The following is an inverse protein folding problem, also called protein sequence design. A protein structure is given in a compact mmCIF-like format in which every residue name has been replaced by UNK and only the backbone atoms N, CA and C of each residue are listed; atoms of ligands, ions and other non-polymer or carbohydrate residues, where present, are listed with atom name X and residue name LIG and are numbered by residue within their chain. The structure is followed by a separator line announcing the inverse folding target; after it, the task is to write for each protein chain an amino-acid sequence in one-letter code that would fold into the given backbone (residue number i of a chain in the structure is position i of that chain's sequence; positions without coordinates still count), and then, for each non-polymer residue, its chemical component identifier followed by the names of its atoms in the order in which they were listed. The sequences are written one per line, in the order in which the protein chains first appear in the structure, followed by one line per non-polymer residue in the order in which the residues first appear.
data_IF_369752898489
#
_entry.id   IF_369752898489
#
_cell.length_a   1.000
_cell.length_b   1.000
_cell.length_c   1.000
_cell.angle_alpha   90.00
_cell.angle_beta   90.00
_cell.angle_gamma   90.00
#
_symmetry.space_group_name_H-M   'P 1'
#
loop_
_entity.id
_entity.type
_entity.pdbx_description
1 polymer ?
#
# COMPACT_ATOMS: atom_id res chain seq x y z
N UNK A 1 -16.05 -26.58 7.08
CA UNK A 1 -14.74 -25.64 6.53
C UNK A 1 -14.98 -25.52 5.01
N UNK A 2 -14.68 -24.43 4.89
CA UNK A 2 -14.34 -23.87 3.45
C UNK A 2 -13.04 -24.32 3.25
N UNK A 3 -11.91 -24.74 2.15
CA UNK A 3 -10.59 -24.66 2.56
C UNK A 3 -10.47 -23.57 0.99
N UNK A 4 -9.34 -23.10 0.82
CA UNK A 4 -9.06 -22.57 -0.23
C UNK A 4 -7.75 -23.03 -0.41
N UNK A 5 -6.85 -23.36 -1.77
CA UNK A 5 -6.13 -23.33 -2.77
C UNK A 5 -5.56 -22.41 -3.03
N UNK A 6 -4.76 -21.70 -3.15
CA UNK A 6 -3.47 -20.62 -3.73
C UNK A 6 -2.61 -20.68 -4.51
N UNK A 7 -2.38 -20.65 -5.13
CA UNK A 7 -0.73 -20.48 -6.31
C UNK A 7 -0.01 -19.30 -6.10
N UNK A 8 1.02 -19.04 -5.74
CA UNK A 8 1.87 -17.67 -6.29
C UNK A 8 2.20 -17.85 -7.51
N UNK A 9 1.46 -17.82 -8.66
CA UNK A 9 2.21 -17.89 -10.14
C UNK A 9 3.83 -17.69 -10.49
N UNK A 10 4.05 -16.80 -9.71
CA UNK A 10 5.45 -15.93 -10.20
C UNK A 10 6.97 -17.19 -8.90
N UNK A 11 6.27 -17.69 -8.48
CA UNK A 11 6.75 -18.37 -7.23
C UNK A 11 7.20 -19.72 -8.26
N UNK A 12 5.75 -20.67 -8.46
CA UNK A 12 5.63 -21.66 -8.80
C UNK A 12 6.61 -21.58 -10.39
N UNK A 13 7.66 -22.37 -9.82
CA UNK A 13 8.37 -23.05 -10.91
C UNK A 13 8.27 -24.57 -11.25
N UNK A 14 7.43 -25.20 -12.07
CA UNK A 14 7.19 -26.69 -11.76
C UNK A 14 8.02 -27.58 -12.53
N UNK A 15 8.93 -27.16 -13.53
CA UNK A 15 10.35 -27.75 -14.19
C UNK A 15 10.97 -27.63 -12.79
N UNK A 16 11.51 -26.85 -12.39
CA UNK A 16 12.98 -26.72 -11.43
C UNK A 16 12.81 -27.09 -9.81
N UNK A 17 11.35 -27.45 -9.62
CA UNK A 17 10.95 -28.37 -8.26
C UNK A 17 11.21 -30.09 -8.74
N UNK A 18 11.19 -30.43 -9.61
CA UNK A 18 11.47 -31.84 -10.39
C UNK A 18 10.16 -31.86 -10.68
N UNK A 19 9.64 -31.67 -11.71
CA UNK A 19 8.25 -31.87 -13.02
C UNK A 19 6.71 -32.06 -11.87
N UNK A 20 6.39 -30.62 -11.58
CA UNK A 20 5.55 -31.15 -10.68
C UNK A 20 5.13 -31.67 -9.80
N UNK A 21 6.20 -31.71 -8.41
CA UNK A 21 6.88 -32.39 -7.04
C UNK A 21 5.00 -32.58 -6.35
N UNK A 22 4.49 -31.24 -6.36
CA UNK A 22 3.28 -31.18 -5.88
C UNK A 22 2.26 -32.16 -6.54
N UNK A 23 1.95 -32.92 -7.92
CA UNK A 23 1.50 -33.60 -8.14
C UNK A 23 1.87 -35.02 -7.64
N UNK A 24 3.06 -34.92 -7.77
CA UNK A 24 3.50 -36.71 -7.11
C UNK A 24 3.10 -36.73 -5.51
N UNK A 25 3.76 -35.27 -4.75
CA UNK A 25 3.65 -35.68 -3.34
C UNK A 25 2.14 -35.80 -2.90
N UNK A 26 0.81 -35.57 -3.52
CA UNK A 26 -0.54 -35.18 -2.94
C UNK A 26 -1.27 -36.86 -3.07
N UNK A 27 -1.76 -36.88 -1.76
CA UNK A 27 -2.24 -38.34 -1.47
C UNK A 27 -3.78 -38.71 -2.20
N UNK A 28 -4.19 -37.48 -2.60
CA UNK A 28 -5.81 -37.54 -3.42
C UNK A 28 -5.17 -38.12 -4.80
N UNK A 29 -3.84 -37.68 -5.21
CA UNK A 29 -3.77 -38.07 -6.75
C UNK A 29 -3.23 -39.35 -6.85
N UNK A 30 -2.34 -40.27 -5.46
CA UNK A 30 -2.17 -41.39 -5.28
C UNK A 30 -3.04 -42.35 -4.93
N UNK A 31 -4.27 -41.96 -4.97
CA UNK A 31 -5.40 -42.58 -5.09
C UNK A 31 -6.20 -42.49 -6.44
N UNK A 32 -5.52 -41.59 -7.44
CA UNK A 32 -5.96 -41.96 -8.94
C UNK A 32 -7.36 -40.80 -9.17
N UNK A 33 -7.61 -39.54 -8.05
CA UNK A 33 -8.02 -38.34 -8.74
C UNK A 33 -7.23 -37.46 -8.99
N UNK A 34 -7.93 -36.42 -10.13
CA UNK A 34 -7.17 -35.54 -10.17
C UNK A 34 -7.27 -33.85 -9.50
N UNK A 35 -7.11 -34.35 -8.11
CA UNK A 35 -6.87 -32.91 -6.81
C UNK A 35 -5.87 -31.44 -7.58
N UNK A 36 -4.90 -32.37 -8.26
CA UNK A 36 -3.47 -31.38 -8.44
C UNK A 36 -3.79 -31.63 -10.04
N UNK A 37 -3.36 -30.67 -11.00
CA UNK A 37 -3.50 -31.24 -12.50
C UNK A 37 -2.51 -29.95 -12.81
N UNK A 38 -1.87 -30.78 -14.26
CA UNK A 38 -1.08 -29.32 -14.66
C UNK A 38 -1.95 -28.20 -15.29
N UNK A 39 -2.10 -26.98 -14.96
CA UNK A 39 -2.81 -25.40 -15.27
C UNK A 39 -2.28 -25.45 -17.11
N UNK A 40 -3.54 -24.73 -17.39
CA UNK A 40 -3.28 -23.87 -19.12
C UNK A 40 -2.05 -23.07 -19.47
N UNK A 41 -1.88 -22.50 -18.31
CA UNK A 41 -0.40 -22.04 -17.72
C UNK A 41 0.74 -22.45 -17.52
N UNK A 42 0.87 -23.73 -17.87
CA UNK A 42 2.19 -24.60 -17.55
C UNK A 42 2.25 -24.05 -15.88
N UNK A 43 1.18 -23.65 -15.26
CA UNK A 43 1.79 -23.75 -13.83
C UNK A 43 0.76 -25.20 -13.41
N UNK A 44 1.31 -25.36 -11.99
CA UNK A 44 0.51 -26.15 -11.11
C UNK A 44 -1.40 -25.35 -10.88
N UNK A 45 -2.33 -27.06 -10.94
CA UNK A 45 -3.64 -26.02 -10.52
C UNK A 45 -4.14 -27.11 -9.58
N UNK A 46 -4.62 -26.52 -9.04
CA UNK A 46 -5.40 -27.24 -7.44
C UNK A 46 -6.63 -27.52 -7.00
N UNK A 47 -7.86 -28.26 -7.41
CA UNK A 47 -9.00 -28.29 -7.21
C UNK A 47 -9.29 -28.24 -5.80
N UNK A 48 -9.98 -27.23 -5.26
CA UNK A 48 -9.44 -27.23 -4.14
C UNK A 48 -11.19 -28.00 -3.45
N UNK A 49 -12.01 -28.47 -4.02
CA UNK A 49 -13.24 -29.46 -3.57
C UNK A 49 -11.98 -31.02 -3.44
N UNK A 50 -11.65 -31.23 -4.42
CA UNK A 50 -10.65 -32.31 -4.24
C UNK A 50 -9.65 -32.60 -3.34
N UNK A 51 -9.31 -31.11 -2.67
CA UNK A 51 -7.95 -31.13 -1.96
C UNK A 51 -8.77 -31.42 -0.32
N UNK A 52 -8.31 -32.06 0.10
CA UNK A 52 -8.73 -32.73 1.26
C UNK A 52 -7.77 -31.89 3.02
N UNK A 53 -7.19 -30.62 2.53
CA UNK A 53 -6.27 -29.76 3.32
C UNK A 53 -5.26 -30.31 4.36
N UNK A 54 -5.11 -31.77 3.74
CA UNK A 54 -3.53 -32.49 4.36
C UNK A 54 -2.52 -31.81 4.72
N UNK A 55 -1.55 -30.88 4.00
CA UNK A 55 -1.16 -29.19 3.88
C UNK A 55 0.16 -29.87 3.48
N UNK A 56 0.77 -31.31 2.77
CA UNK A 56 1.74 -31.90 2.39
C UNK A 56 2.36 -30.77 0.90
N UNK A 57 1.58 -30.96 0.31
CA UNK A 57 1.96 -29.67 -1.11
C UNK A 57 2.81 -28.42 -0.47
N UNK A 58 2.17 -27.50 -0.27
CA UNK A 58 2.39 -26.19 0.77
C UNK A 58 4.16 -26.61 1.63
N UNK A 59 4.34 -27.44 2.15
CA UNK A 59 5.56 -28.10 3.05
C UNK A 59 6.10 -28.39 2.29
N UNK A 60 6.01 -29.10 1.25
CA UNK A 60 7.32 -29.46 0.35
C UNK A 60 7.83 -28.79 -0.87
N UNK A 61 6.76 -27.69 -1.08
CA UNK A 61 7.24 -26.80 -2.07
C UNK A 61 8.09 -26.07 -2.20
N UNK A 62 9.46 -26.26 -2.70
CA UNK A 62 10.98 -25.76 -2.39
C UNK A 62 10.72 -23.69 -2.66
N UNK A 63 10.03 -23.31 -3.38
CA UNK A 63 9.57 -21.89 -3.73
C UNK A 63 8.53 -21.32 -2.73
N UNK A 64 8.16 -22.30 -2.07
CA UNK A 64 6.66 -21.44 -1.31
C UNK A 64 5.54 -20.76 -1.95
N UNK A 65 5.36 -21.40 -3.04
CA UNK A 65 4.24 -20.81 -3.89
C UNK A 65 2.96 -21.51 -3.22
N UNK A 66 2.71 -22.07 -2.82
CA UNK A 66 1.36 -22.92 -2.57
C UNK A 66 0.90 -22.88 -1.06
N UNK A 67 -0.42 -22.38 -0.92
CA UNK A 67 -0.99 -22.39 0.22
C UNK A 67 -2.50 -22.82 0.33
N UNK A 68 -2.64 -23.85 1.44
CA UNK A 68 -3.67 -24.58 1.55
C UNK A 68 -4.23 -23.74 2.93
N UNK A 69 -5.28 -23.48 2.78
CA UNK A 69 -5.69 -22.42 4.35
C UNK A 69 -7.48 -23.00 4.49
N UNK A 70 -7.53 -23.58 5.92
CA UNK A 70 -9.07 -24.05 6.15
C UNK A 70 -9.52 -22.90 6.61
N UNK A 71 -10.58 -21.80 6.17
CA UNK A 71 -10.81 -20.66 6.48
C UNK A 71 -11.85 -20.92 7.98
N UNK A 72 -12.01 -20.09 8.81
CA UNK A 72 -13.25 -19.61 9.88
C UNK A 72 -14.27 -20.04 9.18
N UNK A 73 -15.40 -20.73 9.98
CA UNK A 73 -16.51 -20.39 9.81
C UNK A 73 -17.45 -19.32 9.22
N UNK A 74 -16.68 -18.27 10.27
CA UNK A 74 -17.22 -16.77 9.91
C UNK A 74 -17.32 -16.78 8.59
N UNK A 75 -16.10 -16.84 7.68
CA UNK A 75 -15.84 -16.92 6.17
C UNK A 75 -16.41 -17.65 5.39
N UNK A 76 -17.84 -18.57 5.33
CA UNK A 76 -18.27 -19.55 4.85
C UNK A 76 -19.13 -18.71 3.76
N UNK A 77 -18.81 -18.52 2.55
CA UNK A 77 -19.44 -18.44 1.50
C UNK A 77 -18.61 -17.57 0.73
N UNK A 78 -19.07 -17.50 -0.55
CA UNK A 78 -18.05 -16.98 -1.69
C UNK A 78 -17.61 -15.72 -1.36
N UNK A 79 -16.21 -15.54 -1.65
CA UNK A 79 -15.54 -14.15 -1.75
C UNK A 79 -16.21 -12.90 -2.62
N UNK A 80 -16.08 -11.67 -2.20
CA UNK A 80 -16.33 -10.70 -3.20
C UNK A 80 -15.67 -10.84 -4.24
N UNK A 81 -14.77 -10.88 -4.38
CA UNK A 81 -13.57 -10.99 -5.67
C UNK A 81 -12.23 -12.55 -5.40
N UNK A 82 -12.06 -13.00 -6.67
CA UNK A 82 -11.04 -13.79 -6.64
C UNK A 82 -10.23 -13.59 -8.21
N UNK A 83 -9.23 -13.36 -8.01
CA UNK A 83 -8.45 -13.50 -9.25
C UNK A 83 -7.89 -14.68 -9.92
N UNK A 84 -9.03 -15.55 -10.47
CA UNK A 84 -8.84 -16.93 -11.32
C UNK A 84 -8.73 -17.97 -10.11
N UNK A 85 -9.15 -19.36 -10.69
CA UNK A 85 -8.51 -20.44 -10.10
C UNK A 85 -7.32 -20.29 -9.59
N UNK A 86 -7.21 -21.05 -7.91
CA UNK A 86 -6.29 -20.81 -7.03
C UNK A 86 -5.42 -19.40 -6.80
N UNK A 87 -6.43 -17.98 -7.04
CA UNK A 87 -5.21 -17.00 -7.01
C UNK A 87 -5.82 -16.01 -5.94
N UNK A 88 -5.78 -15.06 -5.07
CA UNK A 88 -6.33 -14.40 -4.11
C UNK A 88 -8.10 -14.23 -3.76
N UNK A 89 -7.98 -14.06 -2.81
CA UNK A 89 -9.27 -14.36 -2.78
C UNK A 89 -9.12 -12.92 -1.48
N UNK A 90 -10.71 -11.82 -1.69
CA UNK A 90 -11.17 -10.77 -1.03
C UNK A 90 -12.57 -11.21 -0.32
N UNK A 91 -13.00 -11.15 0.98
CA UNK A 91 -13.76 -11.67 1.59
C UNK A 91 -14.71 -10.35 2.15
N UNK A 92 -14.55 -8.96 2.44
CA UNK A 92 -14.75 -8.26 2.87
C UNK A 92 -14.30 -6.95 2.22
N UNK A 93 -15.21 -5.85 2.43
CA UNK A 93 -14.49 -4.37 1.88
C UNK A 93 -14.81 -3.17 3.22
N UNK A 94 -13.65 -2.37 3.16
CA UNK A 94 -13.86 -1.03 4.43
C UNK A 94 -14.99 -0.46 3.69
N UNK A 95 -15.45 0.09 4.59
CA UNK A 95 -16.51 0.87 4.68
C UNK A 95 -16.12 2.14 4.69
N UNK A 96 -16.39 3.33 3.79
CA UNK A 96 -16.35 4.44 4.40
C UNK A 96 -17.50 5.04 4.94
N UNK A 97 -16.97 5.83 6.02
CA UNK A 97 -18.38 6.83 6.97
C UNK A 97 -17.70 8.42 6.43
N UNK A 98 -19.49 8.60 6.03
CA UNK A 98 -19.25 10.16 6.03
C UNK A 98 -19.03 10.49 7.11
N UNK A 99 -18.52 11.96 6.57
CA UNK A 99 -18.03 13.61 7.38
C UNK A 99 -16.90 12.65 8.21
N UNK A 100 -16.64 11.99 7.80
CA UNK A 100 -15.05 11.14 8.66
C UNK A 100 -13.95 10.45 7.70
N UNK A 101 -12.73 10.48 8.28
CA UNK A 101 -11.69 9.89 7.49
C UNK A 101 -11.67 8.64 8.25
N UNK A 102 -11.52 7.57 7.26
CA UNK A 102 -11.33 5.94 7.41
C UNK A 102 -9.85 5.85 7.03
N UNK A 103 -9.10 4.90 7.99
CA UNK A 103 -7.92 4.64 7.64
C UNK A 103 -7.67 2.85 7.40
N UNK A 104 -7.40 2.48 6.37
CA UNK A 104 -7.57 0.71 5.94
C UNK A 104 -5.63 0.15 6.12
N UNK A 105 -5.92 0.29 7.58
CA UNK A 105 -4.70 -1.14 7.75
C UNK A 105 -3.92 -1.89 7.46
N UNK A 106 -2.97 -2.32 7.06
CA UNK A 106 -2.45 -4.28 7.25
C UNK A 106 -0.81 -4.55 6.19
N UNK A 107 -0.96 -5.89 6.54
CA UNK A 107 0.51 -6.22 5.55
C UNK A 107 0.21 -6.17 4.47
N UNK A 108 1.56 -5.59 3.50
CA UNK A 108 1.53 -5.61 2.12
C UNK A 108 0.96 -7.63 1.63
N UNK A 109 0.35 -7.44 0.40
CA UNK A 109 -0.02 -8.51 -0.27
C UNK A 109 -1.57 -9.06 0.05
N UNK A 110 -2.15 -8.75 1.02
CA UNK A 110 -2.89 -8.99 1.71
C UNK A 110 -4.73 -8.27 0.78
N UNK A 111 -4.43 -7.55 -0.37
CA UNK A 111 -5.43 -7.13 -0.73
C UNK A 111 -6.20 -6.17 -0.37
N UNK A 112 -5.44 -4.63 0.16
CA UNK A 112 -6.09 -3.33 0.61
C UNK A 112 -6.28 -2.70 -0.76
N UNK A 113 -5.02 -2.36 -1.67
CA UNK A 113 -5.48 -2.28 -3.26
C UNK A 113 -6.50 -2.52 -3.99
N UNK A 114 -6.65 -3.83 -3.87
CA UNK A 114 -7.75 -4.83 -4.28
C UNK A 114 -9.31 -4.24 -4.16
N UNK A 115 -9.35 -3.73 -2.20
CA UNK A 115 -10.65 -3.30 -1.95
C UNK A 115 -10.87 -2.36 -2.21
N UNK A 116 -9.72 -1.01 -2.22
CA UNK A 116 -9.95 0.44 -2.87
C UNK A 116 -10.44 0.11 -4.54
N UNK A 117 -9.76 -0.53 -4.95
CA UNK A 117 -9.99 -0.88 -6.54
C UNK A 117 -11.68 -1.32 -7.10
N UNK A 118 -12.19 -2.24 -6.17
CA UNK A 118 -13.20 -2.47 -6.36
C UNK A 118 -14.16 -1.37 -5.45
N UNK A 119 -14.50 -0.36 -4.80
CA UNK A 119 -14.97 0.65 -4.24
C UNK A 119 -14.94 1.69 -5.31
N UNK A 120 -14.01 1.69 -5.80
CA UNK A 120 -13.23 2.21 -6.85
C UNK A 120 -14.32 2.42 -7.78
N UNK A 121 -14.78 0.98 -8.03
CA UNK A 121 -15.72 0.83 -9.63
C UNK A 121 -14.24 0.34 -10.69
N UNK A 122 -13.21 0.56 -10.28
CA UNK A 122 -12.31 0.14 -11.23
C UNK A 122 -12.05 -1.39 -11.59
N UNK A 123 -12.22 -1.96 -10.72
CA UNK A 123 -12.14 -3.70 -10.67
C UNK A 123 -13.54 -3.91 -10.27
N UNK A 124 -14.34 -5.02 -11.28
CA UNK A 124 -15.66 -5.57 -10.90
C UNK A 124 -15.37 -6.70 -10.17
N UNK A 125 -16.23 -6.84 -9.08
CA UNK A 125 -16.45 -8.55 -8.39
C UNK A 125 -16.97 -8.78 -9.23
N UNK A 126 -16.39 -10.49 -8.80
CA UNK A 126 -17.04 -11.63 -9.36
C UNK A 126 -17.67 -12.65 -8.21
N UNK A 127 -17.66 -12.54 -7.28
CA UNK A 127 -18.43 -13.35 -6.32
C UNK A 127 -17.49 -14.64 -6.25
N UNK A 128 -16.60 -14.46 -6.80
CA UNK A 128 -15.52 -16.13 -6.74
C UNK A 128 -15.93 -16.89 -7.72
N UNK A 129 -16.23 -16.53 -9.19
CA UNK A 129 -16.44 -16.99 -10.56
C UNK A 129 -15.56 -16.56 -10.96
N UNK A 130 -15.31 -17.01 -12.42
CA UNK A 130 -14.64 -17.12 -12.95
C UNK A 130 -15.02 -15.52 -13.79
N UNK A 131 -16.17 -15.34 -14.01
CA UNK A 131 -16.64 -14.02 -14.64
C UNK A 131 -17.13 -12.96 -13.82
N UNK A 132 -17.60 -11.72 -14.57
CA UNK A 132 -17.39 -10.53 -13.51
C UNK A 132 -18.68 -10.58 -13.20
N UNK A 133 -19.54 -10.30 -12.03
CA UNK A 133 -21.01 -10.18 -11.32
C UNK A 133 -21.22 -9.48 -12.12
N UNK A 134 -22.89 -9.73 -12.35
CA UNK A 134 -23.56 -8.23 -12.80
C UNK A 134 -24.03 -7.67 -11.29
N UNK A 135 -24.47 -5.88 -11.59
CA UNK A 135 -24.61 -5.29 -10.47
C UNK A 135 -26.32 -5.90 -9.60
N UNK A 136 -27.00 -6.61 -10.35
CA UNK A 136 -28.15 -7.12 -9.12
C UNK A 136 -27.57 -8.49 -8.41
N UNK A 137 -26.62 -9.11 -8.79
CA UNK A 137 -26.53 -10.25 -7.86
C UNK A 137 -25.48 -9.64 -7.13
N UNK A 138 -24.48 -8.71 -7.35
CA UNK A 138 -23.68 -7.48 -6.32
C UNK A 138 -25.06 -7.04 -5.01
N UNK A 139 -26.24 -6.64 -5.64
CA UNK A 139 -27.36 -6.14 -4.75
C UNK A 139 -27.68 -7.55 -3.95
N UNK A 140 -28.06 -8.75 -4.04
CA UNK A 140 -28.64 -9.38 -3.50
C UNK A 140 -27.09 -10.14 -2.58
N UNK A 141 -26.20 -9.80 -3.25
CA UNK A 141 -25.21 -10.43 -2.24
C UNK A 141 -24.52 -9.88 -0.64
N UNK A 142 -25.26 -8.23 -1.04
CA UNK A 142 -25.29 -7.45 0.00
C UNK A 142 -25.59 -7.30 0.90
N UNK A 143 -27.01 -8.06 0.62
CA UNK A 143 -28.46 -7.72 1.40
C UNK A 143 -28.43 -8.47 2.69
N UNK A 144 -28.88 -7.35 3.37
CA UNK A 144 -28.50 -7.60 5.04
C UNK A 144 -27.31 -7.15 5.40
N UNK A 145 -26.18 -6.83 4.84
CA UNK A 145 -24.76 -6.64 5.18
C UNK A 145 -24.58 -5.11 5.41
N UNK A 146 -23.30 -4.71 6.00
CA UNK A 146 -23.50 -3.70 5.92
C UNK A 146 -22.98 -2.57 4.78
N UNK A 147 -22.23 -3.70 3.39
CA UNK A 147 -22.10 -2.51 2.85
C UNK A 147 -23.48 -2.31 1.10
N UNK A 148 -24.64 -2.70 2.11
CA UNK A 148 -25.80 -2.56 1.12
C UNK A 148 -26.27 -1.38 0.81
N UNK A 149 -25.92 -0.77 1.52
CA UNK A 149 -26.58 0.77 1.49
C UNK A 149 -26.14 1.76 0.42
N UNK A 150 -24.32 1.21 0.66
CA UNK A 150 -23.07 1.40 -0.15
C UNK A 150 -23.46 1.71 -1.71
N UNK A 151 -23.77 0.27 -2.01
CA UNK A 151 -24.06 -0.45 -3.30
C UNK A 151 -25.45 0.20 -3.70
N UNK A 152 -26.25 0.06 -3.17
CA UNK A 152 -27.31 0.29 -3.59
C UNK A 152 -27.38 2.33 -3.82
N UNK A 153 -26.67 2.96 -3.02
CA UNK A 153 -26.39 4.40 -3.47
C UNK A 153 -25.60 4.90 -4.64
N UNK A 154 -24.41 3.81 -4.80
CA UNK A 154 -23.32 3.97 -6.06
C UNK A 154 -24.59 3.39 -7.20
N UNK A 155 -25.34 2.46 -7.00
CA UNK A 155 -26.31 1.92 -8.49
C UNK A 155 -27.41 3.30 -8.69
N UNK A 156 -27.69 3.81 -8.00
CA UNK A 156 -28.59 4.95 -8.01
C UNK A 156 -27.72 6.30 -8.37
N UNK A 157 -26.88 6.40 -8.58
CA UNK A 157 -25.61 7.47 -8.97
C UNK A 157 -25.53 8.46 -7.84
N UNK A 158 -26.03 7.72 -6.87
CA UNK A 158 -26.13 9.10 -5.45
C UNK A 158 -24.44 9.19 -4.84
N UNK A 159 -24.18 7.85 -4.82
CA UNK A 159 -22.37 8.08 -4.30
C UNK A 159 -21.52 8.69 -5.62
N UNK A 160 -20.86 9.06 -5.45
CA UNK A 160 -19.52 9.26 -6.80
C UNK A 160 -18.35 9.10 -6.24
N UNK A 161 -17.43 8.69 -6.73
CA UNK A 161 -16.38 8.24 -6.19
C UNK A 161 -15.12 8.61 -6.84
N UNK A 162 -13.99 9.28 -5.59
CA UNK A 162 -12.84 9.46 -6.81
C UNK A 162 -11.86 8.94 -6.53
N UNK A 163 -10.77 8.08 -6.70
CA UNK A 163 -9.75 7.18 -6.55
C UNK A 163 -8.71 8.20 -7.07
N UNK A 164 -7.47 7.98 -6.34
CA UNK A 164 -5.80 8.24 -6.09
C UNK A 164 -5.44 6.90 -6.24
N UNK A 165 -4.80 6.15 -7.16
CA UNK A 165 -4.45 5.26 -7.39
C UNK A 165 -2.99 4.89 -6.34
N UNK A 166 -2.00 3.62 -6.37
CA UNK A 166 -1.18 3.89 -5.24
C UNK A 166 0.19 4.34 -6.19
N UNK A 167 0.16 3.95 -7.34
CA UNK A 167 1.15 4.13 -8.38
C UNK A 167 0.93 5.25 -9.28
N UNK A 168 1.14 6.64 -8.83
CA UNK A 168 1.61 7.76 -9.75
C UNK A 168 2.32 7.89 -10.36
N UNK A 169 3.30 7.09 -11.34
CA UNK A 169 4.52 7.44 -12.27
C UNK A 169 3.64 7.12 -13.20
N UNK A 170 2.20 6.43 -13.11
CA UNK A 170 1.58 6.16 -14.15
C UNK A 170 1.42 7.52 -14.93
N UNK A 171 1.05 8.14 -14.12
CA UNK A 171 -0.16 9.88 -14.76
C UNK A 171 0.79 10.28 -15.77
N UNK A 172 2.17 10.32 -16.17
CA UNK A 172 3.06 11.14 -16.75
C UNK A 172 2.86 9.92 -18.13
N UNK A 173 2.60 9.19 -17.92
CA UNK A 173 2.59 7.83 -19.05
C UNK A 173 1.38 8.31 -19.67
N UNK A 174 0.69 8.79 -19.16
CA UNK A 174 -0.99 8.49 -20.13
C UNK A 174 -1.40 10.16 -19.88
N UNK A 175 -0.68 11.22 -19.76
CA UNK A 175 -0.83 12.31 -19.70
C UNK A 175 -0.12 13.38 -20.77
N UNK A 176 -0.12 14.48 -21.17
CA UNK A 176 0.63 14.97 -21.76
C UNK A 176 0.19 16.73 -21.39
N UNK A 177 1.41 17.16 -21.29
CA UNK A 177 1.18 18.88 -21.37
C UNK A 177 1.65 19.39 -19.84
N UNK A 178 1.01 20.48 -19.45
CA UNK A 178 1.51 20.62 -18.31
C UNK A 178 0.58 20.59 -17.19
N UNK A 179 0.83 20.78 -15.96
CA UNK A 179 0.30 20.11 -14.50
C UNK A 179 -0.95 21.37 -14.41
N UNK A 180 -1.28 22.40 -14.81
CA UNK A 180 -2.38 23.01 -15.01
C UNK A 180 -3.30 22.57 -15.92
N UNK A 181 -2.53 21.69 -17.06
CA UNK A 181 -3.65 21.47 -18.22
C UNK A 181 -4.80 20.05 -17.79
N UNK A 182 -3.88 19.52 -17.51
CA UNK A 182 -3.89 18.19 -16.62
C UNK A 182 -5.03 18.62 -15.51
N UNK A 183 -5.11 19.84 -14.80
CA UNK A 183 -5.71 19.94 -12.89
C UNK A 183 -7.14 20.71 -13.47
N UNK A 184 -6.72 21.68 -14.90
CA UNK A 184 -8.46 21.91 -15.27
C UNK A 184 -9.39 21.34 -16.07
N UNK A 185 -8.78 20.07 -16.76
CA UNK A 185 -9.83 19.18 -17.21
C UNK A 185 -10.16 18.64 -16.23
N UNK A 186 -9.76 18.24 -14.96
CA UNK A 186 -10.26 17.62 -14.30
C UNK A 186 -11.27 17.88 -12.48
N UNK A 187 -10.97 19.61 -13.02
CA UNK A 187 -11.43 19.87 -12.14
C UNK A 187 -13.31 20.65 -12.40
N UNK A 188 -13.81 20.10 -11.84
CA UNK A 188 -14.92 19.66 -11.56
C UNK A 188 -15.72 21.08 -10.39
N UNK A 189 -15.16 20.79 -9.45
CA UNK A 189 -15.43 21.96 -8.48
C UNK A 189 -14.97 23.16 -8.30
N UNK A 190 -14.21 24.06 -9.63
CA UNK A 190 -13.72 25.25 -9.52
C UNK A 190 -12.70 25.92 -8.81
N UNK A 191 -12.19 24.64 -8.39
CA UNK A 191 -11.53 24.82 -6.93
C UNK A 191 -9.49 24.94 -7.12
N UNK A 192 -9.27 24.44 -8.59
CA UNK A 192 -7.91 24.86 -8.57
C UNK A 192 -6.98 25.39 -8.06
N UNK A 193 -7.16 26.27 -8.13
CA UNK A 193 -6.37 27.80 -7.49
C UNK A 193 -5.85 27.35 -5.95
N UNK A 194 -7.20 27.31 -5.45
CA UNK A 194 -7.41 26.78 -3.23
C UNK A 194 -6.51 25.71 -3.82
N UNK A 195 -6.95 24.66 -4.07
CA UNK A 195 -6.00 23.08 -3.88
C UNK A 195 -4.51 23.21 -4.38
N UNK A 196 -4.23 23.95 -5.37
CA UNK A 196 -3.01 23.97 -5.77
C UNK A 196 -2.30 24.70 -4.35
N UNK A 197 -2.31 25.80 -4.06
CA UNK A 197 -2.24 27.02 -2.76
C UNK A 197 -1.55 26.19 -1.65
N UNK A 198 -2.78 25.47 -1.08
CA UNK A 198 -3.15 24.10 0.06
C UNK A 198 -1.88 23.14 0.11
N UNK A 199 -1.67 22.39 -1.04
CA UNK A 199 -0.95 21.36 -1.79
C UNK A 199 0.66 21.90 -1.77
N UNK A 200 0.84 23.05 -2.03
CA UNK A 200 1.92 23.83 -2.41
C UNK A 200 2.49 23.33 -3.65
N UNK A 201 1.33 23.53 -4.90
CA UNK A 201 2.04 22.84 -6.24
C UNK A 201 1.54 24.24 -7.11
N UNK A 202 1.32 25.15 -6.71
CA UNK A 202 1.08 26.63 -7.47
C UNK A 202 2.56 26.92 -8.08
N UNK A 203 3.56 26.92 -7.95
CA UNK A 203 4.83 27.44 -8.55
C UNK A 203 5.24 25.94 -9.94
N UNK A 204 4.64 24.91 -9.20
CA UNK A 204 4.77 24.08 -11.38
C UNK A 204 3.52 23.81 -11.74
N UNK A 205 2.32 24.58 -11.62
CA UNK A 205 1.48 24.84 -12.45
C UNK A 205 1.56 24.72 -13.61
N UNK A 206 2.80 25.38 -14.33
CA UNK A 206 3.19 25.69 -15.75
C UNK A 206 4.67 24.46 -15.99
N UNK A 207 4.73 23.40 -14.66
CA UNK A 207 5.71 22.65 -15.36
C UNK A 207 5.55 21.68 -15.83
N UNK A 208 5.80 20.77 -16.53
CA UNK A 208 5.35 19.36 -17.86
C UNK A 208 5.36 18.30 -16.74
N UNK A 209 4.34 17.59 -17.26
CA UNK A 209 4.04 16.60 -15.80
C UNK A 209 5.09 15.47 -15.52
N UNK A 210 6.22 15.12 -17.14
CA UNK A 210 6.85 14.77 -17.33
C UNK A 210 8.27 14.63 -15.92
N UNK A 211 8.56 15.93 -16.06
CA UNK A 211 9.78 16.16 -15.26
C UNK A 211 9.50 16.30 -14.02
N UNK A 212 8.46 16.17 -13.25
CA UNK A 212 8.07 16.24 -11.67
C UNK A 212 8.51 15.12 -11.13
N UNK A 213 9.07 15.25 -9.96
CA UNK A 213 9.26 14.46 -8.66
C UNK A 213 8.26 13.78 -8.44
N UNK A 214 8.82 12.38 -8.02
CA UNK A 214 7.89 11.87 -7.10
C UNK A 214 7.20 12.01 -6.05
N UNK A 215 7.58 13.45 -5.39
CA UNK A 215 6.61 13.87 -4.16
C UNK A 215 5.66 15.04 -4.88
N UNK A 216 5.82 15.68 -5.80
CA UNK A 216 5.39 16.90 -6.71
C UNK A 216 4.64 16.27 -7.20
N UNK A 217 4.43 14.91 -8.32
CA UNK A 217 3.56 13.68 -8.58
C UNK A 217 2.84 13.06 -7.52
N UNK A 218 2.78 12.91 -6.83
CA UNK A 218 2.23 12.62 -6.00
C UNK A 218 1.04 14.25 -5.16
N UNK A 219 1.80 14.63 -4.97
CA UNK A 219 0.68 16.33 -4.39
C UNK A 219 -0.02 16.44 -5.68
N UNK A 220 0.16 16.59 -6.99
CA UNK A 220 -0.41 16.34 -8.29
C UNK A 220 -1.78 15.69 -8.19
N UNK A 221 -1.59 14.33 -8.05
CA UNK A 221 -2.93 13.19 -7.73
C UNK A 221 -3.72 13.63 -7.29
N UNK A 222 -3.25 13.64 -5.83
CA UNK A 222 -4.08 14.20 -4.90
C UNK A 222 -5.07 15.85 -4.82
N UNK A 223 -4.06 16.52 -5.61
CA UNK A 223 -5.31 17.55 -6.09
C UNK A 223 -6.29 17.06 -6.97
N UNK A 224 -6.08 16.33 -8.14
CA UNK A 224 -6.28 16.01 -9.46
C UNK A 224 -7.69 15.25 -8.90
N UNK A 225 -7.69 14.34 -7.52
CA UNK A 225 -8.43 13.16 -6.94
C UNK A 225 -9.23 14.61 -6.36
N UNK A 226 -8.80 15.02 -5.67
CA UNK A 226 -10.04 16.06 -5.08
C UNK A 226 -11.11 17.31 -6.01
N UNK A 227 -10.64 17.67 -6.49
CA UNK A 227 -11.03 18.41 -7.89
C UNK A 227 -11.99 18.06 -8.47
N UNK A 228 -12.55 16.41 -8.26
CA UNK A 228 -13.40 15.90 -8.53
C UNK A 228 -14.57 16.00 -7.55
N UNK A 229 -16.22 15.95 -8.48
CA UNK A 229 -16.99 16.07 -7.44
C UNK A 229 -17.53 14.97 -6.90
N UNK A 230 -17.01 14.43 -6.37
CA UNK A 230 -17.20 13.40 -5.61
C UNK A 230 -18.02 13.30 -3.71
N UNK A 231 -18.35 11.85 -3.49
CA UNK A 231 -19.05 12.16 -1.87
C UNK A 231 -18.23 10.88 -1.24
N UNK A 232 -17.13 10.14 -2.07
CA UNK A 232 -16.53 9.05 -1.59
C UNK A 232 -15.10 9.59 -2.05
N UNK A 233 -14.26 9.95 -1.36
CA UNK A 233 -12.61 10.24 -1.64
C UNK A 233 -11.81 8.81 -1.09
N UNK A 234 -11.14 8.22 -2.23
CA UNK A 234 -10.29 6.88 -2.09
C UNK A 234 -8.57 7.29 -2.18
N UNK A 235 -7.71 7.35 -1.19
CA UNK A 235 -6.71 7.58 -1.04
C UNK A 235 -5.46 6.21 -0.82
N UNK A 236 -4.81 5.80 -2.15
CA UNK A 236 -4.15 4.81 -2.29
C UNK A 236 -2.43 5.10 -1.47
N UNK A 237 -1.77 5.22 -0.07
CA UNK A 237 -1.29 5.45 0.39
C UNK A 237 -0.63 7.10 -0.22
N UNK A 238 -1.25 8.16 0.52
CA UNK A 238 -1.25 9.55 0.10
C UNK A 238 0.21 9.93 0.39
N UNK A 239 1.11 9.18 1.42
CA UNK A 239 1.84 10.02 2.31
C UNK A 239 3.74 9.52 1.98
N UNK A 240 3.05 8.55 0.23
CA UNK A 240 4.50 8.14 0.13
C UNK A 240 5.06 9.00 -1.15
N UNK A 241 6.70 9.04 -0.81
CA UNK A 241 7.86 10.04 -1.28
C UNK A 241 7.34 11.37 -1.09
N UNK A 242 6.82 11.71 0.17
CA UNK A 242 6.68 13.11 0.90
C UNK A 242 7.57 13.15 2.10
N UNK A 243 8.09 14.11 2.08
CA UNK A 243 8.61 14.23 3.43
C UNK A 243 7.88 14.97 4.57
N UNK A 244 8.01 14.44 5.97
CA UNK A 244 7.90 14.58 6.99
C UNK A 244 6.53 16.14 7.19
N UNK A 245 7.79 17.06 6.37
CA UNK A 245 6.38 18.46 6.29
C UNK A 245 5.38 18.27 5.21
N UNK A 246 5.72 17.86 4.28
CA UNK A 246 4.42 17.39 3.24
C UNK A 246 3.72 16.46 3.50
N UNK A 247 4.39 15.66 4.08
CA UNK A 247 3.35 14.64 4.81
C UNK A 247 2.07 15.44 5.82
N UNK A 248 2.62 16.34 6.72
CA UNK A 248 1.84 16.72 7.57
C UNK A 248 0.57 17.85 6.71
N UNK A 249 1.18 18.63 5.66
CA UNK A 249 0.52 19.67 4.95
C UNK A 249 -0.72 18.82 4.23
N UNK A 250 -0.30 17.83 3.74
CA UNK A 250 -1.56 16.90 2.89
C UNK A 250 -2.43 16.15 3.51
N UNK A 251 -2.23 15.87 5.10
CA UNK A 251 -2.86 15.16 5.58
C UNK A 251 -3.59 16.31 6.30
N UNK A 252 -3.83 17.38 6.29
CA UNK A 252 -4.38 18.07 7.16
C UNK A 252 -5.37 18.68 5.80
N UNK A 253 -4.35 18.47 4.64
CA UNK A 253 -5.71 18.91 3.40
C UNK A 253 -6.68 17.48 3.16
N UNK A 254 -6.24 16.46 3.43
CA UNK A 254 -7.12 15.15 3.24
C UNK A 254 -8.37 15.49 4.07
N UNK A 255 -7.87 15.70 5.33
CA UNK A 255 -8.98 16.02 6.50
C UNK A 255 -10.00 17.17 6.12
N UNK A 256 -9.19 17.98 5.48
CA UNK A 256 -10.64 18.99 5.44
C UNK A 256 -11.32 18.82 4.34
N UNK A 257 -11.41 17.29 3.85
CA UNK A 257 -12.07 17.08 2.31
C UNK A 257 -13.50 16.34 3.14
N UNK A 258 -13.82 16.23 4.42
CA UNK A 258 -14.81 15.89 5.14
C UNK A 258 -15.70 17.01 5.81
N UNK A 259 -14.99 18.06 5.67
CA UNK A 259 -15.52 19.37 6.38
C UNK A 259 -17.15 19.18 5.29
N UNK A 260 -18.31 19.97 5.97
CA UNK A 260 -19.43 19.62 5.61
C UNK A 260 -19.44 20.98 4.10
N UNK A 261 -19.91 20.31 3.03
CA UNK A 261 -20.18 21.33 1.99
C UNK A 261 -20.83 22.80 2.39
N UNK A 262 -20.30 24.27 2.32
CA UNK A 262 -20.74 25.02 2.51
C UNK A 262 -22.17 25.24 1.91
N UNK A 263 -21.95 24.71 0.79
CA UNK A 263 -23.60 25.04 -0.18
C UNK A 263 -24.50 24.31 -0.20
N UNK A 264 -24.61 22.89 0.11
CA UNK A 264 -25.08 21.55 0.08
C UNK A 264 -25.66 21.16 1.83
N UNK A 265 -24.88 21.40 2.65
CA UNK A 265 -24.13 20.90 4.06
C UNK A 265 -24.07 19.44 3.96
N UNK A 266 -23.39 18.72 3.05
CA UNK A 266 -23.40 17.44 2.20
C UNK A 266 -22.11 17.45 2.85
N UNK A 267 -21.82 16.23 3.92
CA UNK A 267 -20.61 15.90 3.76
C UNK A 267 -20.18 14.19 2.85
N UNK A 268 -18.52 14.66 2.91
CA UNK A 268 -18.00 13.39 2.14
C UNK A 268 -17.12 12.30 3.05
N UNK A 269 -16.92 11.35 2.79
CA UNK A 269 -16.43 10.20 3.15
C UNK A 269 -14.99 10.01 2.66
N UNK A 270 -13.81 10.24 3.44
CA UNK A 270 -12.33 10.05 2.77
C UNK A 270 -12.15 8.36 3.57
N UNK A 271 -11.64 7.67 2.57
CA UNK A 271 -11.15 6.35 3.08
C UNK A 271 -9.84 6.47 2.29
N UNK A 272 -8.51 5.99 3.03
CA UNK A 272 -7.31 5.61 2.73
C UNK A 272 -6.46 4.77 2.99
N UNK A 273 -5.15 4.21 2.82
CA UNK A 273 -4.32 3.44 2.74
C UNK A 273 -3.11 3.81 3.04
N UNK A 274 -3.00 3.57 4.82
CA UNK A 274 -1.45 4.33 4.94
C UNK A 274 -0.68 3.15 5.77
N UNK A 275 0.28 3.39 5.80
CA UNK A 275 1.40 2.17 6.50
C UNK A 275 1.90 2.83 7.33
N UNK A 276 2.29 4.48 7.63
CA UNK A 276 3.31 5.08 8.73
C UNK A 276 1.75 4.82 10.11
N UNK A 277 2.30 4.25 11.07
CA UNK A 277 1.11 4.75 12.43
C UNK A 277 0.66 6.26 12.37
N UNK A 278 1.89 6.77 12.68
CA UNK A 278 2.43 8.22 12.97
C UNK A 278 1.04 9.18 12.47
N UNK A 279 1.22 8.95 11.03
CA UNK A 279 0.61 9.76 10.20
C UNK A 279 -1.25 9.62 10.17
N UNK A 280 -0.88 8.00 10.19
CA UNK A 280 -2.41 7.40 10.20
C UNK A 280 -3.13 7.95 11.56
N UNK A 281 -2.45 7.46 12.92
CA UNK A 281 -3.25 8.46 13.75
C UNK A 281 -3.59 10.05 13.31
N UNK A 282 -2.58 10.99 13.14
CA UNK A 282 -3.03 12.36 12.65
C UNK A 282 -4.35 12.40 11.42
N UNK A 283 -4.37 11.22 11.06
CA UNK A 283 -5.50 11.74 9.85
C UNK A 283 -6.56 11.34 10.20
N UNK A 284 -6.81 10.15 10.67
CA UNK A 284 -7.91 9.09 10.75
C UNK A 284 -8.77 9.46 12.10
N UNK A 285 -9.88 9.19 11.87
CA UNK A 285 -11.00 8.91 13.02
C UNK A 285 -11.38 7.77 13.15
N UNK A 286 -11.06 6.82 12.21
CA UNK A 286 -11.40 5.60 12.67
C UNK A 286 -10.41 4.48 11.94
N UNK A 287 -9.81 3.17 11.79
CA UNK A 287 -9.15 2.57 11.02
C UNK A 287 -9.58 1.29 11.45
N UNK A 288 -9.85 0.32 10.17
CA UNK A 288 -10.05 -0.59 9.50
C UNK A 288 -8.69 -1.62 9.32
N UNK A 289 -8.70 -2.71 9.87
CA UNK A 289 -7.45 -3.72 10.19
C UNK A 289 -8.05 -4.70 8.89
N UNK A 290 -7.29 -4.52 7.63
CA UNK A 290 -7.05 -5.67 6.93
C UNK A 290 -6.06 -6.79 7.41
N UNK A 291 -6.94 -7.94 7.46
CA UNK A 291 -5.59 -9.12 7.53
C UNK A 291 -6.61 -10.40 6.93
N UNK A 292 -5.52 -11.61 7.13
CA UNK A 292 -5.38 -12.56 6.45
C UNK A 292 -3.82 -13.22 6.07
N UNK A 293 -4.17 -14.31 5.04
CA UNK A 293 -2.72 -14.44 4.76
C UNK A 293 -2.04 -13.43 3.27
N UNK A 294 -1.39 -13.39 3.05
CA UNK A 294 -0.15 -12.74 1.62
C UNK A 294 -0.22 -13.48 0.68
N UNK A 295 -0.94 -12.82 -0.26
CA UNK A 295 -1.12 -13.36 -1.73
C UNK A 295 -2.43 -14.69 -1.54
N UNK A 296 -2.94 -15.15 -0.40
CA UNK A 296 -3.95 -16.10 -0.36
C UNK A 296 -5.29 -15.33 -0.33
N UNK A 297 -5.65 -14.59 0.64
CA UNK A 297 -6.68 -14.21 1.24
C UNK A 297 -6.51 -12.72 2.28
N UNK A 298 -8.04 -11.79 1.77
CA UNK A 298 -8.07 -10.96 2.65
C UNK A 298 -9.17 -10.78 3.36
N UNK A 299 -9.35 -9.87 4.31
CA UNK A 299 -10.27 -9.28 5.36
C UNK A 299 -10.83 -8.20 5.78
N UNK A 300 -11.13 -7.70 6.12
CA UNK A 300 -11.50 -5.95 6.87
C UNK A 300 -12.07 -6.22 7.89
N UNK A 301 -11.49 -6.20 8.74
CA UNK A 301 -12.33 -5.99 10.22
C UNK A 301 -13.41 -4.76 10.47
N UNK A 302 -14.15 -4.89 11.41
CA UNK A 302 -14.97 -3.66 11.72
C UNK A 302 -14.31 -2.63 12.30
N UNK A 303 -14.79 -1.63 11.98
CA UNK A 303 -14.18 -0.22 12.30
C UNK A 303 -13.79 0.09 13.41
N UNK A 304 -12.88 0.67 13.95
CA UNK A 304 -12.19 0.79 15.49
C UNK A 304 -12.06 2.59 15.46
N UNK A 305 -12.37 3.03 16.50
CA UNK A 305 -11.26 4.13 16.85
C UNK A 305 -9.91 3.86 16.73
N UNK A 306 -9.69 5.26 15.80
CA UNK A 306 -7.83 5.64 15.44
C UNK A 306 -6.80 4.65 16.36
N UNK A 307 -6.93 5.37 17.97
CA UNK A 307 -5.96 4.87 19.16
C UNK A 307 -6.56 3.46 19.10
N UNK A 308 -7.86 2.62 19.57
CA UNK A 308 -7.66 1.32 19.47
C UNK A 308 -7.41 0.20 18.54
N UNK A 309 -7.69 0.98 17.20
CA UNK A 309 -7.07 -0.05 15.75
C UNK A 309 -5.65 -0.04 15.97
N UNK A 310 -4.64 1.14 15.90
CA UNK A 310 -3.24 0.88 15.85
C UNK A 310 -2.97 0.32 17.19
N UNK A 311 -3.90 0.06 18.49
CA UNK A 311 -2.96 -0.75 19.31
C UNK A 311 -3.43 -2.35 18.96
N UNK A 312 -4.57 -2.42 18.62
CA UNK A 312 -4.80 -4.03 18.20
C UNK A 312 -4.22 -4.30 16.92
N UNK A 313 -3.95 -3.70 15.85
CA UNK A 313 -2.87 -3.94 14.57
C UNK A 313 -1.67 -4.15 15.71
N UNK A 314 -0.86 -3.22 16.84
CA UNK A 314 0.32 -3.88 17.20
C UNK A 314 0.38 -4.89 17.86
N UNK A 315 -0.64 -5.47 18.72
CA UNK A 315 -0.67 -6.30 19.87
C UNK A 315 -0.97 -7.88 18.29
N UNK A 316 -1.91 -7.40 16.97
CA UNK A 316 -1.46 -8.71 16.60
C UNK A 316 -2.88 -9.60 16.87
N UNK A 317 -3.52 -8.87 17.68
CA UNK A 317 -5.20 -9.96 17.89
C UNK A 317 -6.40 -8.98 18.01
N UNK A 318 -7.22 -9.12 17.12
CA UNK A 318 -8.67 -9.15 16.81
C UNK A 318 -9.86 -9.78 18.02
N UNK A 319 -9.82 -9.44 19.52
CA UNK A 319 -10.59 -9.58 20.08
C UNK A 319 -11.83 -9.76 19.46
N UNK A 320 -12.76 -9.22 19.19
CA UNK A 320 -13.90 -9.02 18.70
C UNK A 320 -14.35 -10.26 17.66
N UNK A 321 -13.25 -10.43 16.61
CA UNK A 321 -13.32 -11.39 15.40
C UNK A 321 -12.71 -12.83 16.20
N UNK A 322 -12.07 -12.57 17.78
CA UNK A 322 -11.36 -13.93 17.84
C UNK A 322 -10.25 -14.49 16.84
N UNK A 323 -9.28 -13.47 16.40
CA UNK A 323 -8.66 -13.41 14.98
C UNK A 323 -7.09 -13.24 15.50
N UNK A 324 -6.37 -14.32 15.63
CA UNK A 324 -4.98 -13.88 15.68
C UNK A 324 -4.19 -14.08 14.11
N UNK A 325 -4.03 -12.58 13.68
CA UNK A 325 -3.72 -11.95 12.58
C UNK A 325 -1.91 -12.21 12.41
N UNK A 326 -1.29 -11.83 13.33
CA UNK A 326 0.04 -12.11 13.77
C UNK A 326 0.40 -12.87 15.09
N UNK A 327 1.45 -13.54 14.85
CA UNK A 327 2.05 -14.52 16.47
C UNK A 327 2.79 -13.54 17.14
N UNK A 328 3.26 -12.54 17.04
CA UNK A 328 4.15 -11.59 17.89
C UNK A 328 3.22 -10.46 17.59
N UNK A 329 3.60 -9.75 19.07
CA UNK A 329 3.67 -8.01 19.20
C UNK A 329 4.82 -7.40 18.43
N UNK A 330 4.21 -6.19 17.69
CA UNK A 330 5.07 -4.87 17.86
C UNK A 330 5.23 -4.67 18.55
N UNK A 331 6.80 -4.37 19.17
CA UNK A 331 7.35 -3.32 20.12
C UNK A 331 8.24 -2.80 19.59
N UNK A 332 8.18 -1.57 20.32
CA UNK A 332 9.41 -0.30 20.01
C UNK A 332 9.95 -0.26 21.69
N UNK A 333 11.43 0.23 21.46
CA UNK A 333 12.27 0.05 22.57
C UNK A 333 12.68 1.47 22.57
N UNK A 334 12.36 1.93 23.89
CA UNK A 334 12.32 3.24 24.70
C UNK A 334 13.66 4.15 24.37
N UNK A 335 14.99 3.21 24.17
CA UNK A 335 16.60 3.19 23.94
C UNK A 335 16.93 2.04 22.78
N UNK A 336 17.68 2.21 22.23
CA UNK A 336 18.77 1.45 21.45
C UNK A 336 19.62 1.01 22.80
N UNK A 337 19.87 -0.44 22.51
CA UNK A 337 20.96 -0.52 23.42
C UNK A 337 21.95 -0.08 23.32
N UNK A 338 22.69 1.47 23.98
CA UNK A 338 24.06 1.32 24.16
C UNK A 338 25.01 0.66 24.51
N UNK A 339 25.56 0.13 23.76
CA UNK A 339 26.97 -0.82 23.92
C UNK A 339 27.97 0.99 24.24
N UNK A 340 28.01 1.24 25.42
CA UNK A 340 28.93 1.91 25.99
C UNK A 340 30.01 1.09 26.23
N UNK A 341 30.93 0.55 24.80
CA UNK A 341 32.35 0.55 24.27
C UNK A 341 32.80 1.77 23.61
N UNK A 342 33.46 2.38 23.91
CA UNK A 342 34.18 2.90 23.25
C UNK A 342 34.38 2.97 21.43
N UNK A 343 33.97 3.34 20.71
CA UNK A 343 33.76 3.08 19.48
C UNK A 343 34.42 3.60 18.47
N UNK A 344 35.94 2.87 17.96
CA UNK A 344 36.70 3.33 17.15
C UNK A 344 35.96 4.13 16.43
N UNK A 345 36.38 5.35 15.94
CA UNK A 345 35.79 6.27 14.71
C UNK A 345 36.28 5.49 13.48
N UNK A 346 35.23 5.18 12.65
CA UNK A 346 35.06 4.32 11.42
C UNK A 346 35.42 4.98 9.88
N UNK A 347 34.82 6.45 10.14
CA UNK A 347 34.92 7.49 9.37
C UNK A 347 34.75 8.65 9.59
N UNK A 348 35.40 9.48 9.16
CA UNK A 348 35.26 11.03 9.22
C UNK A 348 35.30 11.99 8.41
N UNK A 349 34.74 12.90 8.42
CA UNK A 349 34.89 13.91 7.09
C UNK A 349 34.57 15.54 7.54
N UNK A 350 35.50 16.17 7.00
CA UNK A 350 36.24 17.61 6.72
C UNK A 350 35.44 18.67 6.00
N UNK A 351 34.61 19.39 7.01
CA UNK A 351 33.76 20.32 5.94
C UNK A 351 33.40 20.19 4.36
N UNK A 352 32.69 19.26 4.02
CA UNK A 352 32.22 19.08 2.66
C UNK A 352 31.01 19.96 2.27
N UNK A 353 32.00 19.99 1.02
CA UNK A 353 31.21 21.38 0.47
C UNK A 353 30.75 20.40 -1.54
N UNK A 354 29.59 20.97 -1.83
CA UNK A 354 29.73 20.28 -3.18
C UNK A 354 28.55 21.57 -3.77
N UNK A 355 28.64 21.62 -4.87
CA UNK A 355 27.84 22.65 -6.18
C UNK A 355 27.39 21.86 -7.11
N UNK A 356 25.96 21.67 -7.09
CA UNK A 356 25.30 21.28 -7.78
C UNK A 356 24.44 22.17 -9.04
N UNK A 357 25.18 23.34 -9.83
CA UNK A 357 24.22 24.37 -11.08
C UNK A 357 23.86 25.67 -9.79
N UNK A 358 22.26 25.08 -9.70
CA UNK A 358 21.66 26.19 -8.57
C UNK A 358 21.88 26.08 -6.87
N UNK A 359 21.89 24.62 -6.85
CA UNK A 359 21.91 23.92 -6.00
C UNK A 359 23.59 23.63 -4.75
N UNK A 360 23.37 24.22 -3.84
CA UNK A 360 24.61 23.70 -3.19
C UNK A 360 24.48 23.38 -1.95
N UNK A 361 25.90 22.29 -0.98
CA UNK A 361 25.32 21.78 -0.04
C UNK A 361 26.89 21.87 0.63
N UNK A 362 26.62 22.25 1.79
CA UNK A 362 27.50 22.22 2.84
C UNK A 362 27.56 21.20 4.14
N UNK A 363 28.17 20.33 4.36
CA UNK A 363 28.20 19.70 5.49
C UNK A 363 29.20 19.93 6.82
N UNK A 364 28.86 19.86 7.61
CA UNK A 364 29.84 20.37 8.86
C UNK A 364 30.80 19.24 9.10
N UNK A 365 31.96 19.25 9.27
CA UNK A 365 32.50 17.67 10.11
C UNK A 365 32.14 17.36 10.91
N UNK A 366 32.15 15.68 10.69
CA UNK A 366 31.64 14.87 11.40
C UNK A 366 32.48 13.35 11.08
N UNK A 367 31.89 12.60 12.17
CA UNK A 367 32.38 11.41 12.07
C UNK A 367 30.79 10.32 12.52
N UNK A 368 31.18 9.15 11.88
CA UNK A 368 30.82 8.00 12.52
C UNK A 368 31.60 6.50 13.09
N UNK A 369 30.87 6.42 14.08
CA UNK A 369 31.92 5.25 15.04
C UNK A 369 31.44 3.97 14.89
N UNK A 370 31.76 2.73 15.00
CA UNK A 370 31.91 1.58 14.59
C UNK A 370 30.60 1.35 15.78
N UNK A 371 30.16 0.16 15.22
CA UNK A 371 28.39 0.34 15.86
C UNK A 371 27.39 1.10 16.06
N UNK A 372 27.43 1.76 15.45
CA UNK A 372 26.90 3.05 15.90
C UNK A 372 25.81 3.27 14.09
N UNK A 373 24.65 3.66 14.46
CA UNK A 373 23.40 3.95 13.23
C UNK A 373 22.77 5.22 13.26
N UNK A 374 23.40 6.07 12.77
CA UNK A 374 23.35 7.39 12.08
C UNK A 374 22.19 7.65 11.40
N UNK A 375 20.38 8.34 11.05
CA UNK A 375 19.70 8.07 10.48
C UNK A 375 20.11 10.00 10.19
N UNK A 376 19.59 10.47 8.78
CA UNK A 376 19.79 11.55 8.36
C UNK A 376 18.15 11.85 7.95
N UNK A 377 17.76 13.02 8.53
CA UNK A 377 16.60 13.46 8.38
C UNK A 377 16.38 15.09 7.64
N UNK A 378 15.46 15.07 7.31
CA UNK A 378 15.07 16.83 6.76
C UNK A 378 14.87 16.90 5.05
N UNK A 379 14.14 17.52 5.15
CA UNK A 379 13.42 18.14 3.85
C UNK A 379 13.95 17.43 2.39
N UNK A 380 13.16 17.18 1.52
CA UNK A 380 13.37 17.08 -0.19
C UNK A 380 13.93 18.03 -0.64
N UNK A 381 15.00 17.69 -1.38
CA UNK A 381 15.69 18.44 -2.03
C UNK A 381 17.39 19.55 -1.35
N UNK A 382 17.43 18.74 0.28
CA UNK A 382 18.12 19.03 1.41
C UNK A 382 19.52 18.77 0.81
N UNK A 383 19.62 18.02 -0.03
CA UNK A 383 21.02 17.37 -0.33
C UNK A 383 21.25 16.54 0.47
N UNK A 384 20.01 15.52 0.87
CA UNK A 384 20.25 14.29 1.65
C UNK A 384 20.61 13.18 0.98
N UNK A 385 20.28 13.04 -0.29
CA UNK A 385 20.83 11.64 -1.36
C UNK A 385 22.39 12.29 -1.53
N UNK A 386 22.80 13.82 -2.23
CA UNK A 386 23.86 14.01 -2.86
C UNK A 386 25.01 13.63 -1.33
N UNK A 387 24.74 13.93 0.09
CA UNK A 387 25.32 13.71 0.82
C UNK A 387 25.96 12.69 1.02
N UNK A 388 25.34 11.25 0.92
CA UNK A 388 25.46 10.17 1.17
C UNK A 388 26.01 9.74 -0.03
N UNK A 389 25.46 10.02 -1.48
CA UNK A 389 26.81 9.89 -2.41
C UNK A 389 28.44 10.09 -2.35
N UNK A 390 28.32 11.31 -1.74
CA UNK A 390 30.00 12.13 -1.46
C UNK A 390 30.33 10.82 -0.45
N UNK A 391 29.88 10.38 0.46
CA UNK A 391 30.16 9.76 1.97
C UNK A 391 30.74 8.40 1.28
N UNK A 392 30.21 7.90 0.26
CA UNK A 392 30.28 6.33 -0.49
C UNK A 392 30.96 6.64 -1.57
N UNK A 393 31.23 7.55 -2.11
CA UNK A 393 32.46 7.38 -3.70
C UNK A 393 31.52 8.12 -4.64
N UNK A 394 30.25 7.41 -4.74
CA UNK A 394 29.61 7.69 -5.74
C UNK A 394 29.90 9.08 -6.60
N UNK A 395 29.80 10.18 -5.64
CA UNK A 395 29.99 11.65 -5.92
C UNK A 395 31.39 12.32 -5.29
N UNK A 396 32.09 13.03 -5.86
CA UNK A 396 32.97 14.10 -5.40
C UNK A 396 32.84 14.63 -4.70
N UNK A 397 33.35 14.89 -3.68
CA UNK A 397 32.95 16.77 -3.52
C UNK A 397 34.02 17.70 -3.84
N UNK A 398 33.29 19.29 -3.88
CA UNK A 398 33.89 20.09 -4.52
C UNK A 398 35.35 20.45 -3.40
N UNK A 399 34.65 20.56 -2.11
CA UNK A 399 35.72 20.97 -1.39
C UNK A 399 35.23 20.02 0.33
N UNK A 400 36.65 19.94 1.09
CA UNK A 400 36.68 18.77 2.00
C UNK A 400 37.38 17.53 1.99
N UNK A 401 37.54 16.91 3.03
CA UNK A 401 38.10 15.68 2.93
C UNK A 401 37.31 14.43 3.70
N UNK A 402 37.42 13.23 3.24
CA UNK A 402 36.58 12.16 3.85
C UNK A 402 37.82 11.11 3.71
N UNK A 403 37.86 11.02 5.30
CA UNK A 403 38.62 9.62 5.22
C UNK A 403 37.91 8.35 5.54
N UNK A 404 38.09 8.03 4.21
CA UNK A 404 37.74 6.61 3.54
C UNK A 404 38.74 5.98 4.01
N UNK A 405 38.68 4.31 5.25
CA UNK A 405 39.12 3.87 5.99
C UNK A 405 38.45 2.42 5.79
N UNK A 406 37.16 2.50 4.66
CA UNK A 406 36.08 1.58 4.70
C UNK A 406 35.68 0.86 3.76
N UNK A 407 34.86 -0.60 3.78
CA UNK A 407 34.58 -0.70 2.76
C UNK A 407 32.97 0.05 2.64
N UNK A 408 32.45 0.60 1.87
CA UNK A 408 30.78 1.13 1.38
C UNK A 408 29.99 0.44 0.42
N UNK A 409 28.65 -0.01 1.30
CA UNK A 409 27.80 -0.86 0.50
C UNK A 409 26.80 0.61 0.04
N UNK A 410 26.41 0.72 -0.87
CA UNK A 410 25.78 1.91 -1.42
C UNK A 410 24.20 1.03 -1.94
N UNK A 411 23.01 1.66 -1.23
CA UNK A 411 22.11 1.71 -2.11
C UNK A 411 21.34 3.01 -2.41
N UNK A 412 21.05 2.87 -3.87
CA UNK A 412 20.48 3.96 -4.52
C UNK A 412 19.02 4.16 -4.07
N UNK A 413 18.51 5.52 -4.46
CA UNK A 413 17.31 5.67 -4.05
C UNK A 413 16.34 5.52 -5.16
N UNK A 414 16.81 5.27 -5.75
CA UNK A 414 15.94 4.40 -7.18
C UNK A 414 16.73 3.30 -7.78
N UNK A 415 16.29 2.27 -7.88
CA UNK A 415 16.75 1.17 -8.56
C UNK A 415 16.24 1.39 -9.79
N UNK A 416 17.62 1.25 -10.69
CA UNK A 416 17.33 1.08 -12.06
C UNK A 416 17.60 -0.54 -12.36
N UNK A 417 16.28 -0.99 -12.75
CA UNK A 417 15.36 -2.40 -13.27
C UNK A 417 15.97 -2.53 -14.56
#
# INVERSE_FOLDING_TARGET
MTRIAVIEKDKCHPMECGNYLCIRLCPVNRTGKECIVKGTDKKAFIDAELCTGCGICPKRCPFGAIHIINLPESLDGPPIHRYGANGFHLYNLPIPHFGKVVGLIGRNGIGKSTAMKVLAGVLQPNLGRDQPATYQELLEFFKGKEAQLFFEKLAAGKIKVAYKPQAVEIIPKHNKGTVFELLRRVDEKKKLEEYAKQLHIDAILQHDIQHLSGGELQRVAICATALRKANVYLFDEPTSYLDIKQRLHVSVFIKSLTAPDPATGEQAAVLLIEHDLIILDYLTDLVQIMYGEVAAFGVVSQPKSTKNGINTYLEGYLKEENMQFRDHRIMFHEKTPIHKRSSAVLTSWSQLVKQLGSFSLSAPSGEIARHEVCGIVGENALGKTTFAKILSGVLEQDHGEIQQQVKIAYKPQYLDV
#
